data_IF_889097487548
#
_entry.id   IF_889097487548
#
_cell.length_a   1.000
_cell.length_b   1.000
_cell.length_c   1.000
_cell.angle_alpha   90.00
_cell.angle_beta   90.00
_cell.angle_gamma   90.00
#
_symmetry.space_group_name_H-M   'P 1'
#
loop_
_entity.id
_entity.type
_entity.pdbx_description
1 polymer ?
#
# COMPACT_ATOMS: atom_id res chain seq x y z
N UNK A 1 -44.76 15.51 21.84
CA UNK A 1 -42.69 15.35 21.69
C UNK A 1 -42.75 14.87 20.70
N UNK A 2 -42.06 16.21 19.34
CA UNK A 2 -42.02 16.22 18.29
C UNK A 2 -40.37 15.59 18.22
N UNK A 3 -40.57 13.88 17.53
CA UNK A 3 -39.30 13.50 17.20
C UNK A 3 -38.98 13.79 15.75
N UNK A 4 -37.91 14.81 16.08
CA UNK A 4 -36.95 15.42 15.39
C UNK A 4 -36.21 14.17 14.15
N UNK A 5 -37.24 13.70 13.21
CA UNK A 5 -36.96 13.53 12.31
C UNK A 5 -35.47 14.23 11.86
N UNK A 6 -34.32 13.96 11.84
CA UNK A 6 -33.29 14.72 10.85
C UNK A 6 -33.33 14.12 9.37
N UNK A 7 -34.12 14.95 8.95
CA UNK A 7 -33.83 14.88 7.09
C UNK A 7 -32.91 15.24 6.67
N UNK A 8 -31.86 13.87 7.33
CA UNK A 8 -30.59 14.38 6.40
C UNK A 8 -30.66 14.12 4.97
N UNK A 9 -29.59 15.13 4.55
CA UNK A 9 -29.84 15.37 3.16
C UNK A 9 -29.66 14.13 2.24
N UNK A 10 -30.31 14.02 1.21
CA UNK A 10 -30.51 12.66 -0.03
C UNK A 10 -28.94 12.33 0.10
N UNK A 11 -27.92 12.87 -0.30
CA UNK A 11 -26.31 12.79 -0.49
C UNK A 11 -26.02 11.64 1.02
N UNK A 12 -26.32 11.93 2.43
CA UNK A 12 -26.11 11.33 3.58
C UNK A 12 -26.25 10.16 3.74
N UNK A 13 -27.91 9.68 3.35
CA UNK A 13 -28.37 8.36 3.02
C UNK A 13 -27.63 7.47 2.37
N UNK A 14 -27.08 7.78 1.41
CA UNK A 14 -26.53 6.99 0.12
C UNK A 14 -25.34 6.60 0.84
N UNK A 15 -24.86 7.64 0.93
CA UNK A 15 -23.11 6.94 1.70
C UNK A 15 -22.96 5.94 3.08
N UNK A 16 -24.29 6.49 3.56
CA UNK A 16 -24.47 5.53 4.97
C UNK A 16 -24.60 4.00 4.58
N UNK A 17 -25.67 4.33 3.47
CA UNK A 17 -25.87 2.67 3.32
C UNK A 17 -25.09 1.72 2.71
N UNK A 18 -23.49 2.52 2.10
CA UNK A 18 -22.41 1.64 1.54
C UNK A 18 -20.93 2.07 2.36
N UNK A 19 -21.35 3.25 3.42
CA UNK A 19 -19.98 3.16 4.72
C UNK A 19 -19.13 2.16 4.97
N UNK A 20 -19.91 1.18 5.04
CA UNK A 20 -19.16 -0.67 5.77
C UNK A 20 -18.72 -1.09 4.62
N UNK A 21 -18.78 -0.87 3.22
CA UNK A 21 -18.02 -1.38 2.04
C UNK A 21 -16.99 -1.02 2.09
N UNK A 22 -16.91 0.43 1.96
CA UNK A 22 -15.80 1.64 1.62
C UNK A 22 -14.75 1.49 2.59
N UNK A 23 -15.04 1.49 3.95
CA UNK A 23 -14.53 0.89 4.93
C UNK A 23 -13.60 -0.46 4.87
N UNK A 24 -14.35 -1.39 4.27
CA UNK A 24 -13.64 -2.92 4.50
C UNK A 24 -12.74 -2.93 3.21
N UNK A 25 -13.15 -1.75 2.27
CA UNK A 25 -12.00 -2.25 0.87
C UNK A 25 -11.02 -1.22 1.29
N UNK A 26 -11.04 0.08 1.96
CA UNK A 26 -9.81 0.48 2.78
C UNK A 26 -8.81 -0.13 3.70
N UNK A 27 -9.60 -0.94 4.35
CA UNK A 27 -8.26 -2.35 5.00
C UNK A 27 -7.93 -3.12 4.21
N UNK A 28 -8.94 -3.16 3.72
CA UNK A 28 -8.18 -4.66 2.61
C UNK A 28 -7.16 -4.18 1.82
N UNK A 29 -7.29 -3.05 0.97
CA UNK A 29 -6.18 -2.50 0.20
C UNK A 29 -4.93 -2.06 1.29
N UNK A 30 -5.28 -1.17 2.70
CA UNK A 30 -3.99 -1.13 3.60
C UNK A 30 -3.26 -2.66 3.81
N UNK A 31 -4.18 -3.15 4.00
CA UNK A 31 -3.72 -5.07 4.02
C UNK A 31 -2.48 -5.44 2.93
N UNK A 32 -3.25 -5.00 1.95
CA UNK A 32 -2.53 -5.06 0.79
C UNK A 32 -1.30 -4.88 0.51
N UNK A 33 -0.96 -3.35 0.71
CA UNK A 33 0.01 -2.53 0.65
C UNK A 33 0.91 -3.21 1.46
N UNK A 34 0.69 -2.86 2.34
CA UNK A 34 1.39 -3.21 4.17
C UNK A 34 2.36 -4.49 3.83
N UNK A 35 1.48 -5.94 2.96
CA UNK A 35 2.12 -7.45 2.51
C UNK A 35 3.49 -6.81 1.46
N UNK A 36 2.80 -5.94 0.57
CA UNK A 36 3.49 -6.18 -0.19
C UNK A 36 5.23 -5.15 0.15
N UNK A 37 4.67 -4.65 0.71
CA UNK A 37 6.09 -3.51 1.96
C UNK A 37 6.66 -3.90 2.48
N UNK A 38 6.16 -5.16 3.49
CA UNK A 38 6.60 -6.69 4.02
C UNK A 38 7.82 -7.58 2.95
N UNK A 39 7.20 -8.25 2.01
CA UNK A 39 7.88 -8.32 0.76
C UNK A 39 9.02 -7.90 0.82
N UNK A 40 9.02 -6.98 0.27
CA UNK A 40 10.21 -5.76 -0.18
C UNK A 40 11.04 -5.88 0.92
N UNK A 41 10.75 -5.65 2.10
CA UNK A 41 11.93 -5.38 3.29
C UNK A 41 12.44 -6.58 3.55
N UNK A 42 12.16 -8.17 3.24
CA UNK A 42 12.39 -9.30 3.44
C UNK A 42 13.72 -9.27 2.46
N UNK A 43 13.17 -8.90 1.20
CA UNK A 43 14.07 -8.95 0.19
C UNK A 43 15.60 -7.90 0.47
N UNK A 44 15.35 -6.61 1.20
CA UNK A 44 16.57 -5.71 1.86
C UNK A 44 17.00 -6.36 2.80
N UNK A 45 16.51 -7.00 3.38
CA UNK A 45 17.23 -7.55 4.62
C UNK A 45 18.30 -8.62 4.15
N UNK A 46 17.61 -9.24 3.50
CA UNK A 46 18.54 -10.82 2.71
C UNK A 46 19.82 -10.11 2.14
N UNK A 47 19.97 -8.52 1.81
CA UNK A 47 20.92 -8.25 1.20
C UNK A 47 22.08 -7.19 1.93
N UNK A 48 21.45 -7.09 3.11
CA UNK A 48 21.74 -6.29 4.58
C UNK A 48 23.19 -6.88 4.96
N UNK A 49 24.38 -6.72 5.08
CA UNK A 49 25.33 -6.93 6.21
C UNK A 49 25.08 -6.49 7.41
N UNK A 50 24.66 -7.04 8.55
CA UNK A 50 24.52 -6.35 9.90
C UNK A 50 26.21 -5.98 10.65
N UNK A 51 27.03 -6.30 9.72
CA UNK A 51 28.33 -5.88 10.54
C UNK A 51 29.10 -4.53 9.36
N UNK A 52 28.48 -4.63 8.16
CA UNK A 52 28.75 -3.04 7.95
C UNK A 52 27.93 -1.93 8.22
N UNK A 53 28.39 -0.90 8.66
CA UNK A 53 27.64 -0.02 9.22
C UNK A 53 27.43 1.08 8.18
N UNK A 54 27.08 0.76 6.26
CA UNK A 54 27.37 1.38 5.38
C UNK A 54 25.44 1.14 5.36
N UNK A 55 24.91 2.41 5.35
CA UNK A 55 23.69 2.47 5.01
C UNK A 55 23.19 1.92 3.07
N UNK A 56 24.19 1.74 2.32
CA UNK A 56 24.60 1.84 1.13
C UNK A 56 24.29 0.09 0.73
N UNK A 57 24.16 -0.65 1.42
CA UNK A 57 24.39 -2.12 1.25
C UNK A 57 23.87 -2.61 -0.30
N UNK A 58 22.45 -1.92 -0.65
CA UNK A 58 21.80 -1.87 -1.94
C UNK A 58 22.73 -1.22 -2.68
N UNK A 59 23.86 -0.87 -2.79
CA UNK A 59 24.51 0.22 -3.87
C UNK A 59 25.71 -0.76 -4.17
N UNK A 60 26.14 -1.88 -3.35
CA UNK A 60 27.10 -3.10 -3.80
C UNK A 60 26.99 -3.68 -5.22
N UNK A 61 27.90 -3.52 -5.71
CA UNK A 61 27.72 -4.51 -6.92
C UNK A 61 27.47 -6.60 -6.83
N UNK A 62 27.30 -7.05 -5.52
CA UNK A 62 27.11 -7.92 -5.23
C UNK A 62 25.62 -7.95 -4.80
N UNK A 63 24.86 -6.60 -4.72
CA UNK A 63 23.43 -6.85 -4.52
C UNK A 63 22.77 -6.21 -5.18
N UNK A 64 23.10 -6.18 -6.75
CA UNK A 64 22.86 -6.09 -7.94
C UNK A 64 21.40 -7.02 -8.57
N UNK A 65 21.24 -8.10 -8.25
CA UNK A 65 20.14 -8.75 -8.39
C UNK A 65 18.93 -8.31 -7.36
N UNK A 66 19.22 -8.46 -6.14
CA UNK A 66 18.20 -7.66 -4.94
C UNK A 66 17.93 -6.64 -5.46
N UNK A 67 18.50 -5.28 -6.14
CA UNK A 67 18.09 -4.17 -6.31
C UNK A 67 17.43 -4.32 -7.60
N UNK A 68 17.58 -4.99 -8.12
CA UNK A 68 16.29 -5.45 -9.42
C UNK A 68 15.20 -5.95 -8.92
N UNK A 69 15.05 -6.97 -8.15
CA UNK A 69 14.03 -7.47 -7.58
C UNK A 69 13.14 -6.41 -6.81
N UNK A 70 13.98 -5.44 -5.86
CA UNK A 70 13.30 -4.05 -5.42
C UNK A 70 12.91 -3.20 -5.96
N UNK A 71 13.42 -3.04 -7.31
CA UNK A 71 12.76 -2.30 -8.07
C UNK A 71 11.72 -2.85 -9.34
N UNK A 72 12.04 -3.86 -9.63
CA UNK A 72 10.37 -4.66 -10.25
C UNK A 72 9.54 -4.74 -9.06
N UNK A 73 9.44 -4.86 -7.65
CA UNK A 73 8.27 -4.63 -6.69
C UNK A 73 7.78 -3.03 -6.72
N UNK A 74 8.70 -2.63 -6.25
CA UNK A 74 8.22 -1.01 -6.59
C UNK A 74 7.43 -0.69 -7.93
N UNK A 75 8.21 -0.68 -8.86
CA UNK A 75 7.33 -0.66 -10.40
C UNK A 75 6.10 -1.36 -10.53
N UNK A 76 5.86 -2.86 -10.20
CA UNK A 76 4.97 -2.96 -9.62
C UNK A 76 3.23 -2.49 -8.70
N UNK A 77 3.96 -2.02 -7.60
CA UNK A 77 3.40 -1.13 -6.72
C UNK A 77 2.62 0.39 -7.26
N UNK A 78 3.55 0.92 -8.59
CA UNK A 78 3.36 1.87 -9.10
C UNK A 78 1.96 1.48 -10.04
N UNK A 79 2.77 0.51 -10.97
CA UNK A 79 2.45 0.27 -12.23
C UNK A 79 2.54 1.17 -13.35
N UNK A 80 1.57 1.87 -14.21
CA UNK A 80 1.54 3.15 -15.44
C UNK A 80 -0.03 3.61 -15.04
N UNK A 81 0.71 4.89 -15.51
CA UNK A 81 -1.06 5.81 -15.88
C UNK A 81 -1.85 5.22 -16.32
N UNK A 82 -2.15 4.32 -17.25
CA UNK A 82 -3.41 3.60 -17.46
C UNK A 82 -3.77 2.77 -17.09
N UNK A 83 -2.68 1.66 -16.21
CA UNK A 83 -2.79 0.54 -15.11
C UNK A 83 -2.42 0.49 -13.54
N UNK A 84 -3.17 0.88 -12.93
CA UNK A 84 -3.18 1.61 -11.91
C UNK A 84 -2.64 0.70 -10.63
N UNK A 85 -1.41 0.66 -10.64
CA UNK A 85 -1.20 -0.38 -9.24
C UNK A 85 -1.94 -0.57 -8.10
N UNK A 86 -1.51 -1.26 -6.90
CA UNK A 86 -1.80 -0.79 -5.66
C UNK A 86 -2.01 0.38 -4.59
N UNK A 87 -0.83 1.23 -5.38
CA UNK A 87 -0.50 2.48 -4.40
C UNK A 87 -1.45 3.42 -5.28
N UNK A 88 -2.26 3.49 -6.11
CA UNK A 88 -2.89 4.49 -6.96
C UNK A 88 -4.67 4.25 -5.99
N UNK A 89 -5.00 3.21 -5.33
CA UNK A 89 -5.83 3.28 -4.75
C UNK A 89 -6.32 3.67 -3.44
N UNK A 90 -5.30 3.88 -2.46
CA UNK A 90 -5.39 4.95 -1.48
C UNK A 90 -5.29 6.37 -2.04
#
# INVERSE_FOLDING_TARGET
>A
MTGIESSGSPRNRWFEKRKNFFVRQLIDDFFQLNRLFQEMYLVYLDCRHPGKWNCADLLDQSTASCRAEIWNRLAHMVETDSRKGPLWKL
#
